data_IF_429229528495
#
_entry.id   IF_429229528495
#
_cell.length_a   1.000
_cell.length_b   1.000
_cell.length_c   1.000
_cell.angle_alpha   90.00
_cell.angle_beta   90.00
_cell.angle_gamma   90.00
#
_symmetry.space_group_name_H-M   'P 1'
#
loop_
_entity.id
_entity.type
_entity.pdbx_description
1 polymer ?
#
# COMPACT_ATOMS: atom_id res chain seq x y z
N UNK A 1 -17.80 20.91 2.46
CA UNK A 1 -17.08 21.94 3.13
C UNK A 1 -17.31 21.52 4.47
N UNK A 2 -16.42 20.81 5.15
CA UNK A 2 -16.25 20.59 6.61
C UNK A 2 -14.20 20.62 7.02
N UNK A 3 -14.50 21.81 7.39
CA UNK A 3 -13.23 21.98 8.07
C UNK A 3 -13.03 21.18 9.47
N UNK A 4 -11.71 20.51 9.66
CA UNK A 4 -11.24 20.08 11.17
C UNK A 4 -9.96 21.39 10.97
N UNK A 5 -10.13 21.88 11.57
CA UNK A 5 -8.22 22.75 12.25
C UNK A 5 -7.69 21.42 13.27
N UNK A 6 -6.61 21.59 13.73
CA UNK A 6 -5.77 22.52 14.21
C UNK A 6 -3.78 21.52 14.17
N UNK A 7 -3.20 21.94 14.27
CA UNK A 7 -1.59 21.63 14.38
C UNK A 7 -0.88 20.87 13.15
N UNK A 8 -0.98 21.36 11.96
CA UNK A 8 0.75 21.38 11.34
C UNK A 8 0.87 20.05 10.71
N UNK A 9 -0.44 19.65 9.74
CA UNK A 9 0.44 18.71 9.03
C UNK A 9 -0.12 18.60 7.41
N UNK A 10 0.54 18.19 7.01
CA UNK A 10 0.69 18.45 5.75
C UNK A 10 -0.01 18.13 4.82
N UNK A 11 -0.18 18.86 3.85
CA UNK A 11 -1.69 19.24 2.76
C UNK A 11 -1.33 17.86 1.65
N UNK A 12 -2.28 16.95 1.69
CA UNK A 12 -2.41 15.95 0.82
C UNK A 12 -3.35 16.79 0.03
N UNK A 13 -3.42 17.50 -1.04
CA UNK A 13 -4.22 17.96 -1.90
C UNK A 13 -4.73 16.54 -2.87
N UNK A 14 -6.04 15.83 -2.14
CA UNK A 14 -6.82 14.88 -2.24
C UNK A 14 -7.58 14.94 -4.28
N UNK A 15 -7.37 16.40 -4.52
CA UNK A 15 -7.92 16.44 -6.26
C UNK A 15 -7.50 16.33 -7.57
N UNK A 16 -6.33 15.89 -7.22
CA UNK A 16 -5.50 15.41 -8.07
C UNK A 16 -5.40 13.84 -8.52
N UNK A 17 -6.70 13.44 -9.47
CA UNK A 17 -6.77 11.94 -9.71
C UNK A 17 -5.54 11.65 -10.58
N UNK A 18 -4.97 11.09 -10.21
CA UNK A 18 -4.09 10.15 -11.99
C UNK A 18 -2.62 10.29 -11.85
N UNK A 19 -2.06 11.30 -11.30
CA UNK A 19 -0.65 11.74 -12.16
C UNK A 19 0.36 12.14 -11.03
N UNK A 20 1.62 11.61 -11.25
CA UNK A 20 2.82 12.54 -10.31
C UNK A 20 2.62 12.59 -8.45
N UNK A 21 3.96 11.49 -8.41
CA UNK A 21 4.72 12.15 -7.88
C UNK A 21 4.06 12.49 -6.45
N UNK A 22 3.94 12.01 -5.34
CA UNK A 22 3.94 12.59 -3.58
C UNK A 22 5.23 13.33 -3.28
N UNK A 23 4.90 14.18 -3.08
CA UNK A 23 6.50 15.41 -2.61
C UNK A 23 5.79 14.95 -1.19
N UNK A 24 6.81 14.20 -0.53
CA UNK A 24 7.15 14.20 0.70
C UNK A 24 7.88 15.30 1.62
N UNK A 25 7.49 16.65 1.39
CA UNK A 25 8.58 17.65 2.40
C UNK A 25 8.26 18.11 3.63
N UNK A 26 9.39 17.21 4.38
CA UNK A 26 9.54 17.07 5.43
C UNK A 26 10.24 18.14 5.95
N UNK A 27 9.83 18.61 6.91
CA UNK A 27 10.13 20.14 8.18
C UNK A 27 10.34 19.36 9.07
N UNK A 28 11.83 18.95 9.94
CA UNK A 28 11.86 19.37 11.21
C UNK A 28 11.20 18.76 12.48
N UNK A 29 11.73 17.51 12.20
CA UNK A 29 11.41 16.30 13.96
C UNK A 29 10.16 15.80 13.62
N UNK A 30 9.82 14.89 13.06
CA UNK A 30 8.96 13.97 13.76
C UNK A 30 9.21 12.94 13.05
N UNK A 31 9.51 11.33 13.88
CA UNK A 31 9.85 9.96 13.56
C UNK A 31 8.86 9.55 12.10
N UNK A 32 8.97 9.31 11.27
CA UNK A 32 8.19 8.55 10.09
C UNK A 32 6.76 7.94 10.57
N UNK A 33 6.19 9.66 10.11
CA UNK A 33 4.56 9.33 10.92
C UNK A 33 3.47 10.60 10.52
N UNK A 34 3.38 10.66 9.00
CA UNK A 34 2.92 10.23 7.98
C UNK A 34 2.23 9.84 7.06
N UNK A 35 2.92 9.12 6.70
CA UNK A 35 2.55 7.61 5.72
C UNK A 35 1.38 6.56 6.31
N UNK A 36 0.94 6.62 7.08
CA UNK A 36 0.28 5.07 8.03
C UNK A 36 -1.47 5.24 8.30
N UNK A 37 -1.82 6.30 8.02
CA UNK A 37 -3.60 6.06 7.80
C UNK A 37 -3.88 4.90 7.03
N UNK A 38 -2.91 3.87 6.05
CA UNK A 38 -3.33 2.90 5.46
C UNK A 38 -3.22 1.58 6.63
N UNK A 39 -4.21 1.05 6.50
CA UNK A 39 -4.47 -0.36 6.85
C UNK A 39 -3.30 -1.34 6.95
N UNK A 40 -2.62 -2.26 7.71
CA UNK A 40 -1.32 -2.69 7.68
C UNK A 40 -1.72 -3.85 7.14
N UNK A 41 -0.69 -4.60 6.29
CA UNK A 41 -0.40 -5.72 5.39
C UNK A 41 1.21 -6.17 5.96
N UNK A 42 1.56 -7.33 5.27
CA UNK A 42 2.21 -8.32 5.05
C UNK A 42 2.44 -8.54 3.62
N UNK A 43 3.52 -8.67 3.12
CA UNK A 43 3.63 -9.41 1.48
C UNK A 43 4.09 -10.70 1.87
N UNK A 44 3.38 -11.61 1.38
CA UNK A 44 3.31 -13.24 1.86
C UNK A 44 4.51 -13.94 0.56
N UNK A 45 4.00 -13.65 -0.57
CA UNK A 45 4.82 -14.38 -1.60
C UNK A 45 4.07 -13.99 -3.04
N UNK A 46 4.51 -13.84 -3.77
CA UNK A 46 3.40 -14.09 -5.30
C UNK A 46 2.50 -15.05 -5.62
N UNK A 47 1.67 -15.46 -6.64
CA UNK A 47 0.78 -16.56 -6.27
C UNK A 47 1.37 -17.44 -6.87
N UNK A 48 1.59 -18.97 -6.49
CA UNK A 48 2.43 -19.61 -6.98
C UNK A 48 1.63 -21.03 -6.98
N UNK A 49 1.55 -22.07 -7.98
CA UNK A 49 1.73 -23.37 -7.75
C UNK A 49 2.71 -24.23 -7.11
N UNK A 50 2.60 -25.63 -7.06
CA UNK A 50 3.55 -26.55 -6.79
C UNK A 50 5.35 -26.35 -7.23
N UNK A 51 5.51 -25.94 -8.67
CA UNK A 51 6.37 -25.66 -9.43
C UNK A 51 6.76 -24.25 -9.70
N UNK A 52 5.71 -23.18 -10.11
CA UNK A 52 5.41 -21.97 -10.68
C UNK A 52 5.45 -21.17 -9.92
N UNK A 53 6.09 -19.88 -10.14
CA UNK A 53 5.63 -18.39 -9.37
C UNK A 53 4.93 -17.64 -10.31
N UNK A 54 3.95 -16.97 -10.32
CA UNK A 54 3.46 -16.07 -10.95
C UNK A 54 3.71 -14.44 -10.02
N UNK A 55 4.83 -13.80 -10.89
CA UNK A 55 5.47 -12.45 -10.11
C UNK A 55 4.28 -11.47 -10.36
N UNK A 56 3.80 -11.74 -11.22
CA UNK A 56 2.10 -10.52 -11.70
C UNK A 56 1.40 -10.26 -10.75
N UNK A 57 1.44 -11.46 -9.51
CA UNK A 57 -0.07 -11.20 -8.60
C UNK A 57 1.03 -11.44 -7.30
N UNK A 58 0.36 -10.84 -6.67
CA UNK A 58 1.18 -10.40 -4.89
C UNK A 58 0.34 -11.14 -4.37
N UNK A 59 0.70 -12.03 -2.80
CA UNK A 59 -0.23 -12.19 -1.75
C UNK A 59 -0.02 -10.87 -0.84
N UNK A 60 -0.87 -11.09 -0.39
CA UNK A 60 -1.09 -10.08 1.08
C UNK A 60 -1.94 -10.13 1.89
N UNK A 61 -1.33 -10.60 3.29
CA UNK A 61 -2.11 -10.94 4.50
C UNK A 61 -1.94 -9.62 5.31
N UNK A 62 -3.36 -9.30 5.45
CA UNK A 62 -4.12 -7.85 6.01
C UNK A 62 -4.25 -8.29 7.13
N UNK A 63 -3.81 -7.18 8.29
CA UNK A 63 -3.93 -7.56 9.54
C UNK A 63 -5.26 -8.18 10.30
N UNK A 64 -5.77 -8.22 11.09
CA UNK A 64 -6.86 -8.15 11.67
C UNK A 64 -8.22 -8.84 10.19
N UNK A 65 -7.91 -9.51 9.35
CA UNK A 65 -8.63 -9.70 8.60
C UNK A 65 -8.36 -11.52 8.84
N UNK A 66 -9.32 -11.92 9.12
CA UNK A 66 -9.00 -13.73 8.89
C UNK A 66 -10.37 -14.42 8.31
N UNK A 67 -11.24 -13.88 7.84
CA UNK A 67 -12.12 -14.25 6.65
C UNK A 67 -12.10 -13.80 5.78
N UNK A 68 -12.50 -14.93 4.34
CA UNK A 68 -12.88 -14.29 2.93
C UNK A 68 -13.85 -13.10 2.87
N UNK A 69 -15.07 -13.10 3.90
CA UNK A 69 -16.15 -12.31 3.14
C UNK A 69 -15.29 -10.73 3.99
N UNK A 70 -14.81 -10.77 4.91
CA UNK A 70 -13.98 -9.51 5.53
C UNK A 70 -12.89 -9.10 4.76
N UNK A 71 -12.03 -10.01 4.14
CA UNK A 71 -11.12 -9.42 2.76
C UNK A 71 -11.82 -9.01 1.26
N UNK A 72 -12.78 -9.18 1.32
CA UNK A 72 -13.74 -8.87 -0.13
C UNK A 72 -14.10 -7.58 -0.16
N UNK A 73 -14.14 -6.73 0.94
CA UNK A 73 -14.27 -5.45 1.48
C UNK A 73 -12.87 -4.66 1.43
N UNK A 74 -11.81 -5.05 1.34
CA UNK A 74 -10.60 -4.66 0.76
C UNK A 74 -10.41 -4.65 -0.91
N UNK A 75 -11.79 -5.03 -1.70
CA UNK A 75 -11.52 -5.34 -3.14
C UNK A 75 -11.43 -4.10 -3.74
N UNK A 76 -10.76 -3.53 -5.15
CA UNK A 76 -10.22 -2.22 -5.56
C UNK A 76 -9.50 -1.25 -4.77
N UNK A 77 -9.46 -1.92 -3.58
CA UNK A 77 -8.46 -0.78 -2.40
C UNK A 77 -7.18 -0.42 -3.15
N UNK A 78 -6.54 1.03 -2.99
CA UNK A 78 -5.43 1.18 -3.34
C UNK A 78 -4.14 0.33 -2.36
N UNK A 79 -2.95 -0.18 -2.68
CA UNK A 79 -2.22 -0.57 -2.11
C UNK A 79 -0.57 0.56 -2.52
N UNK A 80 0.53 0.05 -1.45
CA UNK A 80 1.53 1.24 -1.68
C UNK A 80 2.67 0.17 -0.45
N UNK A 81 3.24 0.00 -1.68
CA UNK A 81 5.00 -0.59 -0.36
C UNK A 81 5.96 0.63 -0.75
N UNK A 82 6.22 1.04 0.63
CA UNK A 82 7.44 2.19 0.42
C UNK A 82 8.76 1.51 0.68
N UNK A 83 9.97 1.93 0.33
CA UNK A 83 10.81 1.25 0.69
C UNK A 83 12.07 2.82 0.00
N UNK A 84 13.26 2.61 0.74
CA UNK A 84 14.41 3.39 0.50
C UNK A 84 15.40 3.11 -0.56
N UNK A 85 16.02 3.92 -0.81
CA UNK A 85 16.97 3.70 -1.86
C UNK A 85 18.15 4.76 -1.33
N UNK A 86 19.27 3.95 -1.62
CA UNK A 86 20.61 5.04 -1.71
C UNK A 86 20.53 6.30 -1.95
N UNK A 87 20.32 6.58 -3.19
CA UNK A 87 20.03 7.33 -4.37
C UNK A 87 18.64 8.03 -3.98
N UNK A 88 19.01 9.68 -3.85
CA UNK A 88 18.18 10.34 -3.78
C UNK A 88 17.46 10.75 -5.71
N UNK A 89 16.30 10.82 -5.60
CA UNK A 89 15.41 10.86 -6.71
C UNK A 89 14.40 12.26 -6.33
N UNK A 90 14.14 13.31 -6.84
CA UNK A 90 13.35 13.83 -6.85
C UNK A 90 12.76 14.52 -5.07
N UNK A 91 14.57 14.70 -4.69
CA UNK A 91 14.52 15.61 -3.22
C UNK A 91 14.29 14.70 -2.06
N UNK A 92 14.22 13.40 -2.58
CA UNK A 92 14.09 12.15 -1.20
C UNK A 92 14.75 10.62 -1.96
N UNK A 93 14.93 10.03 -0.50
CA UNK A 93 14.99 8.86 -0.49
C UNK A 93 14.19 7.63 -0.30
N UNK A 94 13.18 8.33 -0.66
CA UNK A 94 11.73 7.11 -0.36
C UNK A 94 10.83 6.71 -1.56
N UNK A 95 10.56 5.76 -1.70
CA UNK A 95 9.96 5.49 -2.83
C UNK A 95 8.88 4.75 -2.90
N UNK A 96 7.90 4.64 -3.39
CA UNK A 96 6.71 4.22 -3.73
C UNK A 96 5.93 3.19 -4.80
N UNK A 97 5.77 2.09 -4.50
CA UNK A 97 5.32 1.02 -5.19
C UNK A 97 4.04 0.85 -5.23
N UNK A 98 2.82 1.57 -6.12
CA UNK A 98 1.99 1.57 -5.83
C UNK A 98 1.26 0.25 -7.09
N UNK A 99 -0.28 -0.10 -6.12
CA UNK A 99 -1.16 -0.83 -6.75
C UNK A 99 -2.80 -0.87 -6.19
N UNK A 100 -3.17 -2.30 -7.10
CA UNK A 100 -4.51 -2.21 -6.14
C UNK A 100 -4.67 -3.62 -5.57
N UNK A 101 -5.76 -3.78 -4.69
CA UNK A 101 -6.41 -5.20 -4.51
C UNK A 101 -7.00 -5.76 -5.05
N UNK A 102 -6.80 -6.97 -5.86
CA UNK A 102 -8.13 -7.26 -7.25
C UNK A 102 -9.34 -7.81 -6.33
N UNK A 103 -8.89 -9.17 -5.77
CA UNK A 103 -9.55 -10.09 -5.21
C UNK A 103 -9.39 -10.68 -3.71
N UNK A 104 -10.18 -11.87 -3.16
CA UNK A 104 -9.81 -12.19 -1.51
C UNK A 104 -9.15 -13.35 -2.08
N UNK A 105 -7.70 -14.08 -1.35
CA UNK A 105 -7.61 -15.32 -1.63
C UNK A 105 -7.38 -16.23 -0.79
N UNK A 106 -8.08 -17.60 -0.28
CA UNK A 106 -7.96 -18.55 -0.09
C UNK A 106 -8.85 -18.10 1.18
N UNK A 107 -9.02 -18.36 2.12
CA UNK A 107 -10.00 -19.02 3.77
C UNK A 107 -9.71 -18.00 4.60
N UNK A 108 -8.16 -17.41 4.48
CA UNK A 108 -7.18 -17.37 5.84
C UNK A 108 -6.90 -15.39 5.58
N UNK A 109 -8.33 -14.49 4.99
CA UNK A 109 -7.96 -13.33 4.57
C UNK A 109 -6.56 -12.51 3.86
N UNK A 110 -6.30 -13.84 3.26
CA UNK A 110 -4.89 -12.88 2.10
C UNK A 110 -5.99 -12.33 1.23
N UNK A 111 -5.56 -11.47 0.52
CA UNK A 111 -5.56 -10.45 -0.42
C UNK A 111 -4.97 -10.86 -1.76
N UNK A 112 -5.03 -10.69 -3.10
CA UNK A 112 -4.60 -10.76 -4.27
C UNK A 112 -3.96 -9.32 -4.84
N UNK A 113 -2.94 -8.92 -4.62
CA UNK A 113 -2.61 -7.96 -5.13
C UNK A 113 -2.24 -7.30 -6.48
N UNK A 114 -2.12 -6.75 -7.21
CA UNK A 114 -1.27 -6.25 -8.44
C UNK A 114 -0.57 -4.58 -8.71
N UNK A 115 0.42 -4.46 -8.48
CA UNK A 115 1.44 -3.74 -8.62
C UNK A 115 1.55 -3.31 -10.30
N UNK A 116 1.85 -1.70 -10.10
CA UNK A 116 2.18 -1.52 -11.42
C UNK A 116 3.51 -1.59 -11.98
N UNK A 117 4.39 -1.63 -11.02
CA UNK A 117 5.60 -2.70 -10.93
C UNK A 117 5.71 -3.77 -10.27
N UNK A 118 5.93 -5.09 -10.64
CA UNK A 118 6.24 -6.38 -9.82
C UNK A 118 7.14 -5.52 -8.66
N UNK A 119 6.66 -6.58 -7.22
CA UNK A 119 7.32 -6.16 -6.39
C UNK A 119 8.33 -6.89 -6.21
N UNK A 120 9.81 -6.64 -5.88
CA UNK A 120 10.83 -7.13 -5.76
C UNK A 120 10.78 -8.38 -4.74
N UNK A 121 11.25 -9.57 -4.59
CA UNK A 121 11.25 -10.37 -3.99
C UNK A 121 12.21 -10.54 -2.58
N UNK A 122 12.53 -9.49 -2.39
CA UNK A 122 13.24 -8.38 -1.14
C UNK A 122 11.78 -8.25 -0.56
N UNK A 123 10.73 -7.88 -0.68
CA UNK A 123 9.55 -7.31 -0.13
C UNK A 123 9.06 -8.36 0.61
N UNK A 124 9.24 -9.97 0.36
CA UNK A 124 8.80 -10.71 1.24
C UNK A 124 9.07 -10.58 2.63
N UNK A 125 7.52 -11.02 3.26
CA UNK A 125 7.70 -10.47 4.76
C UNK A 125 7.86 -8.88 5.26
N UNK A 126 8.13 -8.05 4.41
CA UNK A 126 8.06 -6.70 4.59
C UNK A 126 6.85 -6.17 4.84
N UNK A 127 6.26 -5.10 5.37
CA UNK A 127 5.05 -4.16 5.25
C UNK A 127 4.52 -3.61 4.02
N UNK A 128 3.62 -3.62 3.98
CA UNK A 128 2.79 -2.98 3.13
C UNK A 128 1.78 -1.84 3.37
N UNK A 129 0.90 -1.07 2.91
CA UNK A 129 0.44 -0.33 3.69
C UNK A 129 -0.87 -0.39 2.36
N UNK A 130 -2.20 -0.76 2.95
CA UNK A 130 -3.44 -0.80 2.23
C UNK A 130 -4.70 0.55 2.63
N UNK A 131 -4.40 1.33 1.41
CA UNK A 131 -5.59 2.66 1.41
C UNK A 131 -7.26 2.25 1.77
N UNK A 132 -7.81 3.00 2.53
CA UNK A 132 -9.21 2.64 2.37
C UNK A 132 -9.84 3.30 1.25
N UNK A 133 -9.32 3.76 -0.09
CA UNK A 133 -9.96 4.19 -0.96
C UNK A 133 -9.62 3.48 -2.13
N UNK A 134 -10.08 3.75 -3.31
CA UNK A 134 -11.40 4.16 -3.61
C UNK A 134 -12.68 3.74 -2.36
N UNK A 135 -13.56 4.37 -1.92
CA UNK A 135 -14.60 4.08 -0.82
C UNK A 135 -15.64 3.47 -1.59
N UNK A 136 -16.27 2.47 -1.09
CA UNK A 136 -17.23 1.44 -1.86
C UNK A 136 -18.55 0.97 -0.89
N UNK A 137 -18.31 1.88 -0.13
CA UNK A 137 -19.53 1.81 1.24
C UNK A 137 -20.58 2.72 1.07
#
# INVERSE_FOLDING_TARGET
>A
MVEYYVMGVIRISMDECMDMDAKIEINGAAEDTQIYNGWKGRHLSYQRGKRVTNPNTSLIKLEGVEDSKAATFYSGKKVAFVYRAKREVRGSKIRVIWGKVTRPHGNSGVVRAQFRHNLPPKSFGASVRVMLYPSSI
#
